data_IF_379960449640
#
_entry.id   IF_379960449640
#
_cell.length_a   1.000
_cell.length_b   1.000
_cell.length_c   1.000
_cell.angle_alpha   90.00
_cell.angle_beta   90.00
_cell.angle_gamma   90.00
#
_symmetry.space_group_name_H-M   'P 1'
#
loop_
_entity.id
_entity.type
_entity.pdbx_description
1 polymer ?
#
# COMPACT_ATOMS: atom_id res chain seq x y z
N UNK A 1 34.84 12.62 17.33
CA UNK A 1 33.88 11.53 17.41
C UNK A 1 34.19 10.36 17.48
N UNK A 2 34.14 9.17 18.86
CA UNK A 2 34.21 8.04 18.64
C UNK A 2 33.46 7.35 17.68
N UNK A 3 34.07 6.23 17.37
CA UNK A 3 33.34 4.98 16.44
C UNK A 3 32.23 4.81 17.13
N UNK A 4 31.62 4.63 18.19
CA UNK A 4 30.70 4.15 19.11
C UNK A 4 29.36 5.37 18.31
N UNK A 5 29.37 6.47 17.76
CA UNK A 5 28.55 7.37 17.43
C UNK A 5 27.94 7.27 16.41
N UNK A 6 28.40 6.51 15.54
CA UNK A 6 28.17 6.20 13.86
C UNK A 6 26.47 5.50 13.70
N UNK A 7 26.34 6.13 13.37
CA UNK A 7 24.48 5.18 13.03
C UNK A 7 24.51 3.95 11.93
N UNK A 8 24.56 3.07 11.90
CA UNK A 8 24.19 1.80 11.24
C UNK A 8 22.76 1.63 10.60
N UNK A 9 22.76 2.11 8.93
CA UNK A 9 22.14 1.77 8.33
C UNK A 9 20.84 0.82 8.63
N UNK A 10 21.29 -0.70 8.79
CA UNK A 10 20.42 -1.77 8.44
C UNK A 10 19.68 -1.78 9.79
N UNK A 11 19.76 -0.93 11.20
CA UNK A 11 18.79 -0.88 12.12
C UNK A 11 17.83 0.45 11.82
N UNK A 12 16.86 -0.26 11.60
CA UNK A 12 15.24 1.08 11.41
C UNK A 12 14.45 -0.30 12.16
N UNK A 13 13.21 0.73 12.18
CA UNK A 13 11.86 0.18 12.74
C UNK A 13 10.86 1.12 12.60
N UNK A 14 9.84 0.60 12.23
CA UNK A 14 8.48 1.35 11.75
C UNK A 14 7.67 1.19 12.51
N UNK A 15 6.70 1.90 13.36
CA UNK A 15 5.71 2.19 13.84
C UNK A 15 4.20 2.80 13.29
N UNK A 16 3.07 2.55 13.40
CA UNK A 16 2.35 2.88 12.77
C UNK A 16 0.82 2.82 13.39
N UNK A 17 0.32 4.46 14.17
CA UNK A 17 -0.85 4.18 14.46
C UNK A 17 -2.09 4.89 14.08
N UNK A 18 -3.75 4.82 13.99
CA UNK A 18 -4.34 5.85 13.67
C UNK A 18 -4.27 6.79 14.07
N UNK A 19 -4.66 7.96 13.54
CA UNK A 19 -5.19 9.25 14.56
C UNK A 19 -6.34 9.23 15.26
N UNK A 20 -6.94 9.75 16.45
CA UNK A 20 -8.39 10.04 16.90
C UNK A 20 -8.38 11.73 16.07
N UNK A 21 -7.55 12.11 15.93
CA UNK A 21 -7.81 13.87 15.46
C UNK A 21 -6.30 14.22 14.46
N UNK A 22 -7.10 14.52 13.03
CA UNK A 22 -6.01 14.78 12.02
C UNK A 22 -4.76 15.34 12.31
N UNK A 23 -3.31 14.79 11.76
CA UNK A 23 -2.26 15.69 11.93
C UNK A 23 -2.28 15.88 13.59
N UNK A 24 -2.23 15.57 14.48
CA UNK A 24 -2.40 15.11 16.07
C UNK A 24 -1.66 14.02 16.28
N UNK A 25 -0.44 13.54 16.40
CA UNK A 25 0.86 12.55 17.59
C UNK A 25 -0.38 11.46 18.08
N UNK A 26 -0.70 10.40 17.68
CA UNK A 26 -1.31 9.69 18.10
C UNK A 26 -0.32 8.38 18.99
N UNK A 27 0.62 9.13 19.20
CA UNK A 27 2.28 8.28 19.71
C UNK A 27 2.08 6.80 19.40
N UNK A 28 2.54 6.33 18.39
CA UNK A 28 2.50 4.76 18.23
C UNK A 28 3.57 3.97 19.36
N UNK A 29 3.13 2.89 19.91
CA UNK A 29 3.78 2.25 20.85
C UNK A 29 4.76 0.72 20.24
N UNK A 30 5.11 0.24 20.47
CA UNK A 30 6.14 -0.70 20.51
C UNK A 30 5.12 -2.17 19.87
N UNK A 31 3.74 -2.36 20.56
CA UNK A 31 2.74 -3.56 20.29
C UNK A 31 1.79 -2.89 18.04
N UNK A 32 2.91 -1.58 17.90
CA UNK A 32 2.36 -0.84 16.83
C UNK A 32 3.60 -1.40 15.39
N UNK A 33 3.99 -1.92 15.35
CA UNK A 33 5.22 -2.23 15.10
C UNK A 33 5.21 -2.90 13.85
N UNK A 34 6.03 -2.72 12.54
CA UNK A 34 5.54 -3.18 11.22
C UNK A 34 6.59 -3.38 10.75
N UNK A 35 6.42 -4.81 10.09
CA UNK A 35 7.39 -6.05 9.60
C UNK A 35 7.78 -5.34 8.65
N UNK A 36 8.71 -4.90 7.60
CA UNK A 36 8.65 -4.30 6.23
C UNK A 36 10.23 -4.47 5.59
N UNK A 37 10.01 -5.09 4.56
CA UNK A 37 11.25 -5.03 3.63
C UNK A 37 11.07 -3.91 2.73
N UNK A 38 12.34 -3.68 1.55
CA UNK A 38 12.16 -3.02 0.84
C UNK A 38 12.36 -1.51 1.71
N UNK A 39 12.61 -1.15 2.73
CA UNK A 39 12.11 0.37 2.71
C UNK A 39 13.02 1.32 2.64
N UNK A 40 12.75 2.45 2.02
CA UNK A 40 12.98 3.82 1.45
C UNK A 40 12.49 4.57 2.00
N UNK A 41 13.21 5.86 2.18
CA UNK A 41 12.65 6.99 3.25
C UNK A 41 12.95 8.35 2.71
N UNK A 42 12.39 9.14 2.55
CA UNK A 42 12.44 10.45 2.32
C UNK A 42 12.45 11.35 2.95
N UNK A 43 13.25 12.06 4.49
CA UNK A 43 13.14 12.85 5.55
C UNK A 43 12.61 14.10 5.17
N UNK A 44 12.65 14.81 4.76
CA UNK A 44 12.11 15.82 4.01
C UNK A 44 12.23 16.51 2.55
N UNK A 45 10.73 16.37 1.90
CA UNK A 45 10.75 17.26 0.55
C UNK A 45 9.77 17.81 0.88
N UNK A 46 10.08 18.70 -0.39
CA UNK A 46 9.49 20.14 -0.17
C UNK A 46 9.69 21.07 -1.40
N UNK A 47 9.35 22.55 -1.33
CA UNK A 47 9.49 23.52 -2.13
C UNK A 47 10.96 24.18 -2.23
N UNK A 48 11.84 24.49 -2.69
CA UNK A 48 13.14 25.42 -2.41
C UNK A 48 12.48 26.78 -3.20
N UNK A 49 12.58 27.95 -2.47
CA UNK A 49 12.45 28.60 -2.92
C UNK A 49 13.31 29.54 -2.86
N UNK A 50 13.82 29.94 -4.19
CA UNK A 50 15.43 30.90 -4.37
C UNK A 50 14.94 32.71 -4.09
N UNK A 51 16.34 32.89 -3.56
CA UNK A 51 16.62 34.16 -2.73
C UNK A 51 17.17 34.85 -4.13
N UNK A 52 16.78 35.33 -4.57
CA UNK A 52 17.13 36.76 -6.17
C UNK A 52 17.05 37.63 -5.99
N UNK A 53 17.98 37.65 -4.63
CA UNK A 53 18.54 39.27 -3.98
C UNK A 53 19.31 39.97 -4.91
N UNK A 54 19.62 41.53 -5.05
CA UNK A 54 20.39 42.11 -5.80
C UNK A 54 21.87 42.40 -4.92
N UNK A 55 22.70 41.51 -5.40
CA UNK A 55 24.16 42.21 -4.28
C UNK A 55 25.02 42.70 -4.83
N UNK A 56 25.78 43.27 -4.52
CA UNK A 56 27.25 44.17 -5.62
C UNK A 56 28.39 43.07 -5.81
N UNK A 57 28.00 41.92 -5.68
CA UNK A 57 28.84 40.99 -5.47
C UNK A 57 28.10 39.44 -6.58
N UNK A 58 28.94 38.89 -7.38
CA UNK A 58 28.36 37.22 -7.60
C UNK A 58 28.16 36.29 -6.21
N UNK A 59 27.36 35.42 -6.46
CA UNK A 59 27.25 34.62 -5.88
C UNK A 59 25.78 33.68 -5.78
N UNK A 60 25.99 32.35 -4.85
CA UNK A 60 24.13 31.74 -4.64
C UNK A 60 23.87 32.56 -3.57
N UNK A 61 22.57 32.88 -3.27
CA UNK A 61 22.28 33.45 -1.97
C UNK A 61 21.49 32.57 -1.08
N UNK A 62 21.47 31.38 -1.35
CA UNK A 62 20.76 30.36 -0.81
C UNK A 62 19.28 29.70 -0.95
N UNK A 63 18.49 29.34 -0.48
CA UNK A 63 17.30 29.01 -0.77
C UNK A 63 16.31 28.95 0.66
N UNK A 64 15.06 28.77 0.50
CA UNK A 64 13.98 29.20 1.72
C UNK A 64 13.45 27.42 0.90
N UNK A 65 12.79 26.66 2.24
CA UNK A 65 12.62 25.48 2.06
C UNK A 65 11.22 25.51 2.80
N UNK A 66 10.14 25.25 1.66
CA UNK A 66 8.48 25.61 2.38
C UNK A 66 7.60 24.05 1.88
N UNK A 67 6.54 23.75 2.93
CA UNK A 67 5.80 23.04 2.64
C UNK A 67 6.25 21.83 2.68
N UNK A 68 7.35 21.54 3.71
CA UNK A 68 7.75 20.37 4.14
C UNK A 68 7.31 19.22 4.56
N UNK A 69 7.21 17.70 4.14
CA UNK A 69 6.71 16.36 4.54
C UNK A 69 7.55 15.10 4.17
N UNK A 70 7.37 14.54 4.41
CA UNK A 70 7.80 13.11 4.74
C UNK A 70 7.52 11.92 4.00
N UNK A 71 8.18 11.01 3.33
CA UNK A 71 7.56 10.25 2.30
C UNK A 71 8.01 8.75 2.84
N UNK A 72 7.58 7.81 3.05
CA UNK A 72 7.91 6.32 3.30
C UNK A 72 7.43 5.17 2.37
N UNK A 73 8.11 5.02 2.31
CA UNK A 73 7.63 3.18 0.87
C UNK A 73 8.57 2.19 1.56
N UNK A 74 7.61 1.15 1.42
CA UNK A 74 7.98 -0.03 2.11
C UNK A 74 7.31 -1.19 1.32
N UNK A 75 7.12 -2.67 1.79
CA UNK A 75 6.63 -3.39 1.39
C UNK A 75 6.31 -4.59 3.12
N UNK A 76 5.21 -4.95 2.78
CA UNK A 76 4.67 -5.68 3.95
C UNK A 76 4.35 -7.11 3.54
N UNK A 77 4.73 -8.27 3.81
CA UNK A 77 4.04 -9.47 2.99
C UNK A 77 2.82 -9.50 3.46
N UNK A 78 1.91 -10.43 2.71
CA UNK A 78 0.82 -10.57 3.00
C UNK A 78 0.28 -11.84 3.77
N UNK A 79 -0.47 -11.64 4.76
CA UNK A 79 -0.51 -12.68 5.40
C UNK A 79 -1.82 -12.42 6.45
N UNK A 80 -2.76 -12.99 6.71
CA UNK A 80 -4.01 -12.66 7.78
C UNK A 80 -3.32 -12.44 9.14
N UNK A 81 -4.50 -12.32 10.19
CA UNK A 81 -3.96 -11.90 11.96
C UNK A 81 -3.90 -13.66 12.64
N UNK A 82 -4.32 -14.45 11.74
CA UNK A 82 -3.82 -16.07 12.89
C UNK A 82 -6.03 -16.45 13.09
N UNK A 83 -6.70 -15.07 13.47
CA UNK A 83 -7.98 -15.59 14.00
C UNK A 83 -8.78 -14.84 13.62
N UNK A 84 -10.13 -15.24 13.17
CA UNK A 84 -10.54 -14.85 12.07
C UNK A 84 -11.68 -13.73 12.95
N UNK A 85 -11.91 -12.64 12.13
CA UNK A 85 -12.56 -11.57 12.82
C UNK A 85 -11.74 -10.86 13.86
N UNK A 86 -10.34 -10.78 13.40
CA UNK A 86 -9.45 -10.31 13.93
C UNK A 86 -8.29 -9.35 13.12
N UNK A 87 -8.33 -8.00 13.47
CA UNK A 87 -7.46 -7.55 12.19
C UNK A 87 -6.40 -7.72 11.98
N UNK A 88 -5.66 -7.64 10.86
CA UNK A 88 -4.62 -8.12 10.43
C UNK A 88 -3.53 -6.73 11.01
N UNK A 89 -1.99 -6.78 11.32
CA UNK A 89 -1.57 -6.04 11.76
C UNK A 89 -0.84 -4.55 11.01
N UNK A 90 -1.12 -5.10 9.43
CA UNK A 90 -1.25 -3.99 8.58
C UNK A 90 -2.93 -3.22 8.56
N UNK A 91 -3.48 -3.39 9.40
CA UNK A 91 -4.55 -2.75 9.35
C UNK A 91 -5.07 -0.66 9.46
N UNK A 92 -3.59 -0.33 10.34
CA UNK A 92 -3.82 1.13 10.26
C UNK A 92 -3.26 1.75 9.04
N UNK A 93 -2.46 0.80 7.83
CA UNK A 93 -1.96 1.54 6.79
C UNK A 93 -2.90 1.33 5.57
N UNK A 94 -4.08 0.00 5.82
CA UNK A 94 -5.11 0.15 4.69
C UNK A 94 -5.80 0.67 4.78
N UNK A 95 -6.28 2.02 6.23
CA UNK A 95 -7.33 2.44 6.85
C UNK A 95 -6.73 3.88 6.08
N UNK A 96 -5.40 4.07 6.47
CA UNK A 96 -4.89 5.41 5.89
C UNK A 96 -4.67 5.30 4.25
N UNK A 97 -5.00 4.36 3.28
CA UNK A 97 -4.89 4.58 2.22
C UNK A 97 -6.85 4.87 1.76
N UNK A 98 -7.26 5.22 2.86
CA UNK A 98 -8.90 5.32 2.40
C UNK A 98 -9.82 3.98 1.95
N UNK A 99 -9.63 2.95 3.29
CA UNK A 99 -10.32 2.03 3.78
C UNK A 99 -11.10 1.64 4.59
N UNK A 100 -12.14 1.88 4.92
CA UNK A 100 -13.19 1.76 6.39
C UNK A 100 -13.11 -0.03 6.30
N UNK A 101 -12.66 0.05 7.88
CA UNK A 101 -12.63 -1.55 8.72
C UNK A 101 -14.62 -1.68 8.82
N UNK A 102 -14.62 -2.93 8.40
CA UNK A 102 -16.01 -3.77 8.69
C UNK A 102 -15.32 -4.91 9.93
N UNK A 103 -15.35 -5.35 10.89
CA UNK A 103 -15.14 -6.37 11.53
C UNK A 103 -16.73 -7.28 11.83
N UNK A 104 -17.13 -8.75 11.41
CA UNK A 104 -17.65 -9.27 11.66
C UNK A 104 -16.98 -10.58 12.22
N UNK A 105 -17.41 -10.29 13.74
CA UNK A 105 -16.91 -10.68 14.90
C UNK A 105 -16.71 -12.52 14.40
N UNK A 106 -15.68 -13.25 14.46
CA UNK A 106 -15.46 -14.45 14.32
C UNK A 106 -15.36 -14.89 12.89
N UNK A 107 -15.57 -13.95 11.92
CA UNK A 107 -15.58 -14.51 10.67
C UNK A 107 -14.83 -13.74 9.58
N UNK A 108 -14.96 -12.43 9.39
CA UNK A 108 -13.50 -11.56 8.44
C UNK A 108 -13.53 -10.27 9.32
N UNK A 109 -12.87 -9.61 8.43
CA UNK A 109 -12.39 -8.59 8.38
C UNK A 109 -12.91 -7.72 7.16
N UNK A 110 -13.31 -6.88 6.89
CA UNK A 110 -13.66 -6.25 5.57
C UNK A 110 -12.98 -4.77 5.48
N UNK A 111 -12.70 -4.65 3.89
CA UNK A 111 -11.89 -2.97 3.88
C UNK A 111 -12.40 -2.39 2.31
N UNK A 112 -13.40 -1.55 2.86
CA UNK A 112 -13.79 -0.98 1.70
C UNK A 112 -13.63 0.41 1.62
N UNK A 113 -13.76 1.03 0.06
CA UNK A 113 -13.25 2.42 0.09
C UNK A 113 -14.73 3.38 0.97
N UNK A 114 -13.76 4.61 1.07
CA UNK A 114 -14.57 5.43 1.82
C UNK A 114 -13.94 7.02 1.20
N UNK A 115 -14.15 7.80 0.95
CA UNK A 115 -14.30 8.73 0.58
C UNK A 115 -14.41 10.03 1.75
N UNK A 116 -15.26 10.65 2.57
CA UNK A 116 -15.40 11.41 3.24
C UNK A 116 -15.22 11.34 4.81
N UNK A 117 -15.13 9.76 5.11
CA UNK A 117 -14.20 9.65 6.71
C UNK A 117 -12.70 8.83 6.45
N UNK A 118 -11.82 9.70 5.57
CA UNK A 118 -10.89 8.87 5.51
C UNK A 118 -10.11 9.03 6.50
N UNK A 119 -9.62 8.02 7.37
CA UNK A 119 -8.77 8.05 8.85
C UNK A 119 -7.24 7.90 8.09
N UNK A 120 -6.33 8.94 9.25
CA UNK A 120 -5.09 9.37 8.89
C UNK A 120 -4.07 8.61 9.76
N UNK A 121 -3.31 8.43 9.51
CA UNK A 121 -1.86 7.67 10.85
C UNK A 121 -1.02 8.42 11.04
N UNK A 122 -0.55 7.79 12.46
CA UNK A 122 1.14 8.26 12.57
C UNK A 122 1.87 8.03 12.39
N UNK A 123 3.43 8.03 11.70
CA UNK A 123 3.85 6.83 11.83
C UNK A 123 5.59 7.18 12.35
N UNK A 124 5.85 6.37 12.94
CA UNK A 124 7.32 6.49 13.27
C UNK A 124 8.13 5.57 12.71
N UNK A 125 8.72 6.48 12.03
CA UNK A 125 10.20 5.90 11.35
C UNK A 125 11.66 6.71 12.07
N UNK A 126 12.19 4.90 12.35
CA UNK A 126 13.37 5.22 13.48
C UNK A 126 14.72 4.38 12.28
N UNK A 127 15.85 5.57 12.76
CA UNK A 127 17.16 5.00 11.77
C UNK A 127 18.59 5.07 13.08
N UNK A 128 19.04 3.69 13.59
CA UNK A 128 19.40 3.92 14.85
C UNK A 128 19.78 5.15 15.48
N UNK A 129 18.38 5.58 16.17
CA UNK A 129 18.63 6.09 17.68
C UNK A 129 17.86 7.63 16.71
N UNK A 130 17.30 7.89 15.43
CA UNK A 130 16.16 9.14 15.31
C UNK A 130 15.26 8.70 15.47
N UNK A 131 14.11 8.90 15.64
CA UNK A 131 12.74 9.41 15.25
C UNK A 131 12.74 10.49 14.66
N UNK A 132 12.13 10.40 13.13
CA UNK A 132 11.24 10.73 12.15
C UNK A 132 9.62 10.25 12.39
N UNK A 133 8.86 11.32 13.30
CA UNK A 133 7.36 11.36 13.32
C UNK A 133 6.86 12.05 11.95
N UNK A 134 6.05 11.11 11.59
CA UNK A 134 4.93 11.55 10.32
C UNK A 134 3.37 12.02 10.96
N UNK A 135 3.09 12.76 10.31
CA UNK A 135 1.71 12.71 10.91
C UNK A 135 0.63 12.84 10.12
N UNK A 136 -0.51 13.00 9.94
CA UNK A 136 -1.94 13.21 8.84
C UNK A 136 -1.58 12.41 8.05
N UNK A 137 -0.66 11.27 8.07
CA UNK A 137 -0.68 10.29 7.00
C UNK A 137 -1.19 10.09 6.19
N UNK A 138 -1.05 10.06 4.87
CA UNK A 138 -2.25 9.14 3.88
C UNK A 138 -1.22 8.21 2.83
N UNK A 139 -1.59 7.31 2.08
CA UNK A 139 -0.94 6.15 1.61
C UNK A 139 -1.72 5.58 0.10
N UNK A 140 -1.21 5.03 -0.32
CA UNK A 140 -1.60 4.22 -1.20
C UNK A 140 -1.20 2.93 -1.44
N UNK A 141 -1.63 2.10 -1.48
CA UNK A 141 -1.20 -0.02 -1.33
C UNK A 141 -1.30 -0.19 -2.70
N UNK A 142 -0.25 -1.09 -3.39
CA UNK A 142 -0.35 -2.05 -4.04
C UNK A 142 -0.03 -3.20 -4.22
N UNK A 143 -0.44 -4.36 -3.67
CA UNK A 143 -0.33 -5.54 -4.10
C UNK A 143 -0.25 -6.27 -5.04
N UNK A 144 1.04 -7.12 -4.90
CA UNK A 144 1.65 -7.96 -5.73
C UNK A 144 1.15 -9.50 -5.26
N UNK A 145 1.14 -10.14 -6.41
CA UNK A 145 1.06 -11.95 -6.45
C UNK A 145 1.72 -12.45 -7.56
N UNK A 146 2.81 -13.36 -7.32
CA UNK A 146 4.25 -13.57 -8.21
C UNK A 146 3.54 -15.28 -7.53
N UNK A 147 3.68 -15.92 -8.58
CA UNK A 147 3.87 -17.31 -9.18
C UNK A 147 5.26 -17.89 -8.27
N UNK A 148 5.03 -18.51 -7.07
CA UNK A 148 6.27 -19.19 -6.02
C UNK A 148 6.88 -17.96 -4.95
N UNK A 149 6.32 -17.03 -5.27
CA UNK A 149 6.77 -15.72 -4.33
C UNK A 149 5.99 -15.65 -3.35
N UNK A 150 6.44 -14.53 -1.86
CA UNK A 150 5.38 -14.58 -1.17
C UNK A 150 4.60 -13.14 -1.62
N UNK A 151 3.01 -12.98 -1.57
CA UNK A 151 2.63 -12.02 -1.63
C UNK A 151 2.76 -10.81 -1.18
N UNK A 152 3.36 -9.51 -1.12
CA UNK A 152 3.54 -8.16 -0.80
C UNK A 152 2.50 -7.28 -1.11
N UNK A 153 2.39 -6.08 0.00
CA UNK A 153 1.65 -4.65 -0.40
C UNK A 153 2.69 -4.17 -0.33
N UNK A 154 3.20 -3.34 -1.31
CA UNK A 154 3.57 -2.35 -1.35
C UNK A 154 2.84 -1.08 -0.51
N UNK A 155 2.99 -0.70 0.56
CA UNK A 155 2.58 0.89 0.63
C UNK A 155 3.84 2.70 0.07
N UNK A 156 2.82 3.06 0.22
CA UNK A 156 3.66 4.71 -0.26
C UNK A 156 3.01 5.21 0.61
N UNK A 157 3.44 5.78 1.34
CA UNK A 157 2.49 6.38 2.80
C UNK A 157 3.66 8.26 2.29
N UNK A 158 3.09 9.50 2.71
CA UNK A 158 3.19 10.42 2.61
C UNK A 158 2.55 11.42 4.13
N UNK A 159 3.36 12.32 4.72
CA UNK A 159 3.33 12.80 6.12
C UNK A 159 3.65 14.03 6.27
N UNK A 160 2.69 14.68 6.82
CA UNK A 160 3.45 16.39 7.26
C UNK A 160 4.12 15.76 8.21
N UNK A 161 5.49 16.67 8.70
CA UNK A 161 6.79 16.58 8.84
C UNK A 161 6.46 16.69 10.35
N UNK A 162 6.89 15.58 11.33
CA UNK A 162 6.70 15.90 12.55
C UNK A 162 7.66 16.59 13.80
N UNK A 163 7.94 16.06 14.65
CA UNK A 163 8.63 16.23 15.58
C UNK A 163 9.99 15.21 15.01
N UNK A 164 11.40 15.43 14.61
CA UNK A 164 12.43 14.29 14.97
C UNK A 164 13.54 14.78 16.25
N UNK A 165 13.49 13.48 16.52
CA UNK A 165 14.28 13.18 18.02
C UNK A 165 15.20 12.70 18.06
N UNK A 166 16.49 12.43 18.76
CA UNK A 166 17.03 10.82 19.26
C UNK A 166 16.07 10.41 20.64
N UNK A 167 16.71 9.11 19.84
CA UNK A 167 15.66 8.25 20.96
C UNK A 167 17.34 7.50 21.87
N UNK A 168 16.92 7.55 22.90
CA UNK A 168 17.49 7.40 23.88
C UNK A 168 18.36 5.35 23.85
N UNK A 169 17.17 4.73 22.90
CA UNK A 169 16.97 3.09 23.01
C UNK A 169 16.18 3.12 21.51
N UNK A 170 16.30 2.10 20.50
CA UNK A 170 15.98 1.52 19.59
C UNK A 170 14.39 0.59 20.30
N UNK A 171 13.08 1.00 19.62
CA UNK A 171 11.95 0.16 19.99
C UNK A 171 12.47 -1.09 20.08
N UNK A 172 11.64 -2.60 21.03
CA UNK A 172 11.84 -3.82 21.08
C UNK A 172 10.77 -3.69 20.49
N UNK A 173 10.63 -3.74 19.13
CA UNK A 173 9.55 -3.88 17.66
C UNK A 173 9.43 -5.75 18.28
N UNK A 174 8.26 -5.93 18.71
CA UNK A 174 7.57 -7.25 18.59
C UNK A 174 7.20 -8.44 17.21
N UNK A 175 7.44 -9.36 16.63
CA UNK A 175 6.41 -10.14 15.54
C UNK A 175 5.26 -10.87 16.31
N UNK A 176 5.14 -10.56 17.56
CA UNK A 176 3.69 -11.05 17.87
C UNK A 176 2.79 -10.78 17.16
N UNK A 177 1.43 -11.67 16.58
CA UNK A 177 0.80 -11.49 15.62
C UNK A 177 1.41 -11.43 13.98
N UNK A 178 2.19 -11.22 13.76
CA UNK A 178 2.52 -11.72 12.15
C UNK A 178 2.85 -12.92 11.64
N UNK A 179 2.01 -13.71 11.02
CA UNK A 179 2.21 -14.87 10.31
C UNK A 179 3.25 -15.35 9.89
N UNK A 180 3.40 -16.50 9.64
CA UNK A 180 4.74 -16.80 8.38
C UNK A 180 3.73 -16.88 7.15
N UNK A 181 3.70 -15.49 6.00
CA UNK A 181 3.01 -15.73 5.12
C UNK A 181 2.95 -17.32 4.05
N UNK A 182 2.54 -17.98 3.24
CA UNK A 182 2.90 -18.55 2.37
C UNK A 182 2.74 -18.23 0.83
N UNK A 183 3.57 -19.34 0.29
CA UNK A 183 3.77 -18.84 -1.23
C UNK A 183 2.62 -18.90 -2.27
N UNK A 184 2.27 -18.45 -3.29
CA UNK A 184 1.66 -18.10 -4.14
C UNK A 184 1.57 -19.59 -5.10
N UNK A 185 0.82 -20.51 -4.83
CA UNK A 185 0.70 -21.71 -5.54
C UNK A 185 -0.64 -21.74 -5.98
N UNK A 186 -0.92 -23.02 -6.90
CA UNK A 186 -2.33 -23.77 -6.69
C UNK A 186 -2.74 -24.10 -5.45
N UNK A 187 -2.03 -24.66 -4.46
CA UNK A 187 -2.58 -24.83 -3.37
C UNK A 187 -3.07 -24.10 -2.64
N UNK A 188 -2.49 -22.74 -2.77
CA UNK A 188 -2.66 -21.74 -1.65
C UNK A 188 -3.79 -20.91 -2.46
N UNK A 189 -3.94 -20.63 -4.02
CA UNK A 189 -4.00 -19.65 -4.46
C UNK A 189 -5.12 -19.69 -5.27
N UNK A 190 -6.63 -18.86 -5.77
CA UNK A 190 -7.58 -19.19 -6.81
C UNK A 190 -7.96 -17.95 -7.38
N UNK A 191 -7.58 -17.97 -8.57
CA UNK A 191 -7.92 -16.50 -9.17
C UNK A 191 -9.33 -17.00 -9.91
N UNK A 192 -10.12 -16.04 -10.16
CA UNK A 192 -11.54 -15.80 -11.02
C UNK A 192 -11.19 -14.35 -11.69
N UNK A 193 -11.43 -14.29 -13.25
CA UNK A 193 -11.91 -13.47 -13.89
C UNK A 193 -12.64 -13.18 -15.17
N UNK A 194 -13.74 -12.84 -14.77
CA UNK A 194 -14.36 -12.36 -15.88
C UNK A 194 -15.51 -13.92 -15.75
N UNK A 195 -15.47 -14.34 -14.26
CA UNK A 195 -16.38 -15.39 -14.51
C UNK A 195 -15.21 -17.24 -14.73
N UNK A 196 -13.67 -17.00 -15.52
CA UNK A 196 -13.23 -17.98 -15.36
C UNK A 196 -12.09 -18.13 -14.32
N UNK A 197 -11.79 -19.37 -13.92
CA UNK A 197 -10.75 -20.00 -12.97
C UNK A 197 -9.66 -19.42 -13.50
N UNK A 198 -8.98 -18.61 -13.53
CA UNK A 198 -7.48 -18.51 -14.54
C UNK A 198 -6.34 -19.34 -13.85
N UNK A 199 -5.43 -19.63 -14.67
CA UNK A 199 -4.26 -20.09 -14.28
C UNK A 199 -3.17 -19.15 -14.97
N UNK A 200 -3.13 -18.09 -13.90
CA UNK A 200 -1.87 -16.98 -13.92
C UNK A 200 -0.62 -17.30 -13.27
N UNK A 201 0.35 -16.53 -13.98
CA UNK A 201 1.91 -16.43 -13.36
C UNK A 201 1.75 -15.34 -12.14
N UNK A 202 0.70 -14.60 -12.45
CA UNK A 202 0.74 -12.80 -11.75
C UNK A 202 -0.24 -12.14 -11.42
N UNK A 203 -0.53 -11.48 -10.54
CA UNK A 203 -1.71 -10.51 -10.66
C UNK A 203 -0.89 -9.14 -10.04
N UNK A 204 -0.63 -8.12 -10.37
CA UNK A 204 -0.18 -6.84 -9.95
C UNK A 204 -1.07 -5.51 -9.82
N UNK A 205 -1.41 -5.14 -8.86
CA UNK A 205 -2.42 -4.23 -8.68
C UNK A 205 -2.34 -3.05 -7.70
N UNK A 206 -2.53 -1.73 -8.24
CA UNK A 206 -2.86 -0.42 -7.37
C UNK A 206 -3.74 0.37 -6.86
N UNK A 207 -3.91 0.65 -5.89
CA UNK A 207 -5.10 1.14 -5.92
C UNK A 207 -5.44 2.69 -6.50
N UNK A 208 -4.34 3.00 -7.38
CA UNK A 208 -3.65 4.22 -7.61
C UNK A 208 -4.01 5.62 -7.11
N UNK A 209 -4.20 5.67 -5.39
CA UNK A 209 -4.44 7.24 -4.99
C UNK A 209 -3.74 7.92 -5.41
N UNK A 210 -3.80 9.26 -5.46
CA UNK A 210 -2.94 10.60 -5.63
C UNK A 210 -2.92 11.27 -4.29
N UNK A 211 -1.48 10.72 -3.44
CA UNK A 211 -1.46 11.68 -1.92
C UNK A 211 -0.72 12.73 -2.72
N UNK A 212 -1.85 14.34 -2.22
CA UNK A 212 -1.65 15.41 -2.70
C UNK A 212 -1.26 16.22 -1.38
N UNK A 213 -0.04 16.64 -0.77
CA UNK A 213 0.17 17.33 0.30
C UNK A 213 -0.10 18.82 0.18
N UNK A 214 -0.29 19.47 0.38
CA UNK A 214 -1.10 20.95 0.72
C UNK A 214 -0.99 21.92 1.94
N UNK A 215 -0.44 23.35 1.34
CA UNK A 215 0.23 24.13 2.51
C UNK A 215 -0.29 25.50 2.37
N UNK A 216 -1.69 25.52 2.23
CA UNK A 216 -2.27 26.49 2.13
C UNK A 216 -1.96 27.76 3.02
N UNK A 217 -2.16 28.92 3.47
CA UNK A 217 -2.06 29.77 4.47
C UNK A 217 -3.36 29.21 5.73
N UNK A 218 -3.36 29.17 7.05
CA UNK A 218 -4.24 28.66 8.38
C UNK A 218 -4.22 27.25 8.06
N UNK A 219 -3.94 26.37 7.04
CA UNK A 219 -3.99 24.94 7.43
C UNK A 219 -2.80 24.21 6.49
N UNK A 220 -2.64 22.83 6.36
CA UNK A 220 -1.34 22.24 6.07
C UNK A 220 -2.23 20.85 6.40
N UNK A 221 -2.21 20.19 5.45
CA UNK A 221 -2.81 18.73 5.21
C UNK A 221 -2.17 17.61 3.84
N UNK A 222 -2.87 16.74 4.00
CA UNK A 222 -1.81 15.79 3.19
C UNK A 222 -3.71 15.21 2.62
N UNK A 223 -4.15 15.01 1.84
CA UNK A 223 -5.61 14.55 1.06
C UNK A 223 -5.00 12.92 -0.19
N UNK A 224 -5.95 11.91 -0.27
CA UNK A 224 -5.92 11.65 -1.11
C UNK A 224 -6.77 12.46 -2.29
N UNK A 225 -6.41 13.02 -2.93
CA UNK A 225 -7.20 13.87 -4.20
C UNK A 225 -8.11 13.16 -5.67
N UNK A 226 -7.62 11.97 -5.91
CA UNK A 226 -8.01 11.48 -7.02
C UNK A 226 -7.19 9.85 -6.78
N UNK A 227 -8.27 9.40 -7.13
CA UNK A 227 -8.36 7.55 -7.14
C UNK A 227 -8.71 6.92 -8.34
N UNK A 228 -7.47 6.31 -9.27
CA UNK A 228 -7.94 5.69 -10.28
C UNK A 228 -7.08 4.20 -10.22
N UNK A 229 -7.46 2.95 -9.71
CA UNK A 229 -7.34 1.39 -9.39
C UNK A 229 -7.46 0.77 -11.12
N UNK A 230 -6.02 0.10 -11.13
CA UNK A 230 -5.50 -0.07 -11.98
C UNK A 230 -4.50 -1.85 -11.81
N UNK A 231 -4.24 -2.18 -12.80
CA UNK A 231 -3.80 -3.77 -12.48
C UNK A 231 -3.45 -4.32 -13.51
N UNK A 232 -2.40 -5.45 -13.77
CA UNK A 232 -2.04 -5.96 -14.67
C UNK A 232 -2.45 -7.25 -13.91
N UNK A 233 -3.09 -8.92 -14.99
CA UNK A 233 -3.08 -10.34 -14.63
C UNK A 233 -2.71 -10.61 -15.61
N UNK A 234 -1.41 -11.48 -15.75
CA UNK A 234 -0.12 -12.22 -16.52
C UNK A 234 -0.94 -14.10 -16.23
N UNK A 235 -2.03 -14.09 -17.29
CA UNK A 235 -2.54 -15.64 -17.60
C UNK A 235 -2.01 -16.17 -18.61
N UNK A 236 -1.73 -17.83 -18.59
CA UNK A 236 -1.57 -18.32 -20.05
C UNK A 236 -2.92 -18.56 -20.46
N UNK A 237 -2.53 -18.68 -21.92
CA UNK A 237 -3.03 -18.52 -23.17
C UNK A 237 -3.95 -19.77 -23.44
N UNK A 238 -5.66 -20.04 -23.46
CA UNK A 238 -6.26 -20.71 -23.50
C UNK A 238 -6.61 -20.55 -24.91
N UNK A 239 -7.20 -21.74 -25.12
CA UNK A 239 -8.19 -22.26 -26.09
C UNK A 239 -9.39 -20.66 -26.63
N UNK A 240 -9.96 -19.93 -27.35
CA UNK A 240 -10.54 -18.64 -27.49
C UNK A 240 -11.93 -19.31 -27.55
N UNK A 241 -12.23 -20.92 -27.60
CA UNK A 241 -13.98 -21.59 -27.09
C UNK A 241 -13.86 -21.66 -25.61
N UNK A 242 -12.57 -21.71 -24.94
CA UNK A 242 -12.49 -21.57 -23.56
C UNK A 242 -13.08 -20.25 -23.21
N UNK A 243 -11.79 -18.84 -23.41
CA UNK A 243 -11.88 -17.77 -23.03
C UNK A 243 -11.56 -16.97 -24.07
N UNK A 244 -12.03 -16.00 -24.47
CA UNK A 244 -11.46 -14.60 -25.73
C UNK A 244 -11.68 -12.99 -25.29
N UNK A 245 -10.57 -13.93 -24.97
CA UNK A 245 -9.90 -11.67 -24.18
C UNK A 245 -9.51 -10.87 -25.35
N UNK A 246 -9.45 -11.04 -26.50
CA UNK A 246 -9.71 -10.04 -27.36
C UNK A 246 -10.96 -9.55 -27.70
N UNK A 247 -12.28 -10.42 -27.91
CA UNK A 247 -13.83 -10.25 -27.70
C UNK A 247 -14.18 -9.16 -26.95
N UNK A 248 -13.84 -9.62 -25.65
CA UNK A 248 -14.19 -9.29 -24.40
C UNK A 248 -13.34 -7.82 -24.31
N UNK A 249 -12.21 -7.25 -24.44
CA UNK A 249 -11.58 -6.21 -24.47
C UNK A 249 -11.76 -5.28 -25.28
N UNK A 250 -12.66 -5.92 -26.60
CA UNK A 250 -13.16 -5.29 -27.51
C UNK A 250 -14.38 -4.61 -27.31
N UNK A 251 -15.12 -5.41 -26.78
CA UNK A 251 -16.49 -5.13 -26.46
C UNK A 251 -16.78 -4.50 -25.27
N UNK A 252 -15.03 -3.85 -24.29
CA UNK A 252 -15.39 -3.30 -23.14
C UNK A 252 -16.47 -4.09 -22.38
N UNK A 253 -16.61 -4.96 -22.25
CA UNK A 253 -17.23 -6.13 -21.41
C UNK A 253 -16.46 -5.84 -19.47
N UNK A 254 -17.26 -5.62 -18.92
CA UNK A 254 -17.49 -5.45 -17.63
C UNK A 254 -17.36 -7.05 -16.91
N UNK A 255 -16.19 -7.09 -15.83
CA UNK A 255 -16.76 -8.87 -15.46
C UNK A 255 -16.13 -8.64 -13.88
N UNK A 256 -16.18 -9.33 -12.82
CA UNK A 256 -15.65 -9.55 -11.55
C UNK A 256 -14.26 -9.87 -11.48
N UNK A 257 -13.12 -9.49 -10.83
CA UNK A 257 -12.32 -10.54 -10.31
C UNK A 257 -12.37 -10.80 -9.12
N UNK A 258 -12.12 -11.84 -8.42
CA UNK A 258 -11.61 -12.60 -7.09
C UNK A 258 -10.47 -13.45 -7.22
N UNK A 259 -9.39 -12.75 -6.30
CA UNK A 259 -8.48 -13.21 -5.92
C UNK A 259 -8.66 -14.19 -4.31
N UNK A 260 -8.13 -15.01 -4.05
CA UNK A 260 -8.37 -15.78 -2.61
C UNK A 260 -6.88 -16.36 -2.29
N UNK A 261 -6.24 -15.88 -1.08
CA UNK A 261 -5.33 -15.84 -1.11
C UNK A 261 -5.13 -16.93 0.38
N UNK A 262 -4.63 -17.93 0.31
CA UNK A 262 -4.59 -18.65 1.93
C UNK A 262 -5.86 -19.95 2.12
N UNK A 263 -5.52 -20.68 2.73
CA UNK A 263 -6.99 -22.06 3.02
C UNK A 263 -7.52 -22.17 4.28
N UNK A 264 -6.27 -21.73 5.50
CA UNK A 264 -6.81 -21.95 6.81
C UNK A 264 -7.31 -20.33 7.52
N UNK A 265 -8.88 -20.53 8.20
CA UNK A 265 -9.03 -19.31 8.63
C UNK A 265 -8.58 -18.56 9.54
N UNK A 266 -8.19 -17.45 9.68
CA UNK A 266 -7.75 -16.27 9.82
C UNK A 266 -6.36 -15.89 9.15
N UNK A 267 -5.90 -16.93 8.32
CA UNK A 267 -4.98 -16.42 7.43
C UNK A 267 -5.38 -16.33 5.93
N UNK A 268 -6.75 -15.78 5.32
CA UNK A 268 -7.42 -15.84 3.97
C UNK A 268 -7.26 -14.15 3.77
N UNK A 269 -6.64 -14.06 2.76
CA UNK A 269 -6.46 -12.87 1.66
C UNK A 269 -7.42 -13.08 0.70
N UNK A 270 -8.66 -12.33 0.80
CA UNK A 270 -9.22 -11.88 -0.75
C UNK A 270 -9.27 -10.67 -1.22
N UNK A 271 -9.00 -10.32 -2.14
CA UNK A 271 -9.56 -9.41 -3.24
C UNK A 271 -10.58 -9.78 -4.10
N UNK A 272 -11.36 -8.69 -3.89
CA UNK A 272 -12.69 -8.86 -4.80
C UNK A 272 -12.99 -7.23 -5.30
N UNK A 273 -13.09 -7.15 -6.89
CA UNK A 273 -13.28 -6.08 -8.01
C UNK A 273 -14.82 -6.79 -8.27
N UNK A 274 -16.05 -5.95 -8.32
CA UNK A 274 -17.14 -6.79 -8.88
C UNK A 274 -17.33 -6.63 -10.35
N UNK A 275 -16.86 -5.53 -11.09
CA UNK A 275 -16.75 -5.20 -12.45
C UNK A 275 -15.32 -4.69 -12.70
N UNK A 276 -15.01 -5.05 -13.65
CA UNK A 276 -13.25 -4.84 -14.38
C UNK A 276 -13.53 -4.99 -15.77
N UNK A 277 -12.93 -4.01 -16.18
CA UNK A 277 -12.48 -4.14 -17.69
C UNK A 277 -11.43 -4.30 -18.21
N UNK A 278 -11.04 -5.19 -19.26
CA UNK A 278 -9.85 -5.69 -19.99
C UNK A 278 -9.49 -4.81 -21.04
N UNK A 279 -8.28 -4.36 -20.65
CA UNK A 279 -7.44 -3.51 -21.39
C UNK A 279 -7.35 -3.97 -22.39
N UNK A 280 -6.13 -3.39 -23.20
CA UNK A 280 -5.41 -4.34 -24.60
C UNK A 280 -4.74 -5.18 -24.31
N UNK A 281 -5.29 -6.69 -24.63
CA UNK A 281 -4.35 -8.09 -24.41
C UNK A 281 -3.10 -7.99 -25.16
N UNK A 282 -2.08 -8.48 -24.45
CA UNK A 282 -0.84 -8.74 -25.02
C UNK A 282 -0.34 -9.73 -25.31
N UNK A 283 0.59 -10.76 -25.99
CA UNK A 283 0.95 -11.59 -25.70
C UNK A 283 2.45 -11.58 -24.89
N UNK A 284 2.46 -12.37 -24.09
CA UNK A 284 3.97 -12.70 -23.34
C UNK A 284 4.14 -13.98 -23.66
N UNK A 285 5.53 -15.02 -22.90
CA UNK A 285 5.95 -15.99 -22.88
C UNK A 285 6.56 -16.61 -21.22
N UNK A 286 6.11 -17.49 -20.72
CA UNK A 286 7.16 -17.85 -19.25
C UNK A 286 7.38 -19.59 -19.78
N UNK A 287 8.31 -19.51 -19.62
CA UNK A 287 9.12 -21.05 -19.72
C UNK A 287 8.79 -21.71 -20.66
N UNK A 288 8.18 -21.10 -22.11
CA UNK A 288 7.92 -21.55 -23.58
C UNK A 288 6.91 -21.47 -24.13
N UNK A 289 6.05 -21.35 -22.22
CA UNK A 289 4.35 -21.02 -22.65
C UNK A 289 4.21 -19.56 -23.13
N UNK A 290 2.88 -19.53 -24.30
CA UNK A 290 2.09 -18.83 -24.12
C UNK A 290 1.60 -18.18 -23.37
N UNK A 291 1.80 -16.95 -22.62
CA UNK A 291 0.52 -15.73 -21.89
C UNK A 291 -0.03 -14.67 -22.17
N UNK A 292 -0.88 -14.31 -21.95
CA UNK A 292 -1.68 -12.90 -22.11
C UNK A 292 -1.15 -12.50 -20.86
N UNK A 293 -1.01 -11.15 -21.33
CA UNK A 293 -0.47 -9.96 -20.13
C UNK A 293 -2.04 -8.66 -20.55
N UNK A 294 -2.77 -9.05 -19.52
CA UNK A 294 -4.20 -8.32 -19.39
C UNK A 294 -4.09 -7.20 -18.86
N UNK A 295 -4.10 -5.59 -18.72
CA UNK A 295 -4.16 -4.64 -18.48
C UNK A 295 -5.77 -4.56 -17.61
N UNK A 296 -6.12 -4.30 -16.26
CA UNK A 296 -7.34 -4.21 -15.57
C UNK A 296 -7.29 -3.32 -15.27
N UNK A 297 -8.73 -2.28 -15.75
CA UNK A 297 -9.53 -0.93 -15.35
C UNK A 297 -10.61 -1.36 -13.94
N UNK A 298 -10.38 -0.95 -13.38
CA UNK A 298 -11.38 -0.92 -12.13
C UNK A 298 -12.48 0.01 -12.51
N UNK A 299 -13.42 -0.33 -12.53
CA UNK A 299 -14.84 0.55 -12.29
C UNK A 299 -16.39 0.08 -11.43
N UNK A 300 -16.44 1.07 -10.91
CA UNK A 300 -17.42 0.71 -9.69
C UNK A 300 -18.63 0.53 -10.20
N UNK A 301 -19.48 -0.93 -9.79
CA UNK A 301 -20.51 -1.38 -10.31
C UNK A 301 -21.84 -0.36 -9.50
N UNK A 302 -21.40 -0.10 -7.81
CA UNK A 302 -22.41 -0.01 -7.27
C UNK A 302 -21.88 1.41 -6.13
N UNK A 303 -21.54 2.48 -6.25
CA UNK A 303 -21.13 3.17 -5.71
C UNK A 303 -19.19 3.08 -5.36
N UNK A 304 -18.69 2.99 -4.15
CA UNK A 304 -17.50 2.82 -4.27
C UNK A 304 -16.80 1.24 -3.70
N UNK A 305 -17.55 0.42 -4.80
CA UNK A 305 -17.08 -1.15 -4.43
C UNK A 305 -15.70 -1.22 -5.96
N UNK A 306 -15.53 -0.16 -6.08
CA UNK A 306 -14.41 -0.92 -7.21
C UNK A 306 -13.00 -1.51 -6.92
N UNK A 307 -12.78 -1.70 -5.39
CA UNK A 307 -11.99 -2.62 -4.59
C UNK A 307 -12.32 -3.03 -3.43
N UNK A 308 -12.22 -4.09 -3.02
CA UNK A 308 -12.13 -4.78 -1.62
C UNK A 308 -11.19 -5.95 -0.88
N UNK A 309 -10.46 -5.85 0.03
CA UNK A 309 -10.23 -6.49 0.78
C UNK A 309 -10.97 -7.05 1.95
N UNK A 310 -10.83 -8.33 1.93
CA UNK A 310 -11.16 -9.20 3.06
C UNK A 310 -9.89 -10.26 3.62
N UNK A 311 -9.86 -9.97 5.07
CA UNK A 311 -9.26 -10.79 5.77
C UNK A 311 -10.31 -12.06 6.41
N UNK A 312 -10.19 -12.66 6.31
CA UNK A 312 -10.75 -14.18 7.22
C UNK A 312 -9.99 -15.09 7.71
#
# INVERSE_FOLDING_TARGET
MPASDVRRWPKKAILVKIEDTYGTDAAPAVADGIVAANVEFTPMEGQELQRDLIMPYLGNQGVILTGLYARLVFDVEIAGSGDAGTAPKYDALLRACGFAQTITADTSVEYEIVEDAVESASIYFMLDGVQHAMLGVQANVAPTFDITAVPRFRFTCVGLLGTISDLANMPAVTKAGWLKPVPVTKANSVMTLHGWTATGDSLSLDLGNQLTPRFPFGDEYILISDRSASGTAVVEARSLATINWFEIAKAGTLGALSFVHGTTEGNIVEITAPAVEIGRPTYGQTSNVTTYSLPLAFTPDAGLDDFKITVR
#
